data_IF_915003278908
#
_entry.id   IF_915003278908
#
_cell.length_a   1.000
_cell.length_b   1.000
_cell.length_c   1.000
_cell.angle_alpha   90.00
_cell.angle_beta   90.00
_cell.angle_gamma   90.00
#
_symmetry.space_group_name_H-M   'P 1'
#
loop_
_entity.id
_entity.type
_entity.pdbx_description
1 polymer ?
#
# COMPACT_ATOMS: atom_id res chain seq x y z
N UNK A 1 2.35 -7.90 9.55
CA UNK A 1 2.71 -7.06 8.71
C UNK A 1 1.51 -6.64 7.26
N UNK A 2 0.44 -7.27 7.29
CA UNK A 2 -1.24 -7.25 6.59
C UNK A 2 -1.99 -7.75 7.89
N UNK A 3 -2.59 -7.03 8.55
CA UNK A 3 -3.77 -7.83 9.79
C UNK A 3 -2.75 -7.88 11.01
N UNK A 4 -1.65 -7.86 11.41
CA UNK A 4 -0.94 -7.75 12.25
C UNK A 4 -0.95 -6.34 12.96
N UNK A 5 -2.17 -6.28 13.80
CA UNK A 5 -2.38 -4.94 14.87
C UNK A 5 -1.46 -4.46 15.69
N UNK A 6 -0.37 -5.17 16.33
CA UNK A 6 0.31 -5.00 17.55
C UNK A 6 1.71 -4.09 16.45
N UNK A 7 1.92 -4.61 14.90
CA UNK A 7 3.22 -4.19 13.90
C UNK A 7 3.50 -2.82 14.20
N UNK A 8 4.79 -2.40 14.24
CA UNK A 8 4.88 -1.11 13.95
C UNK A 8 4.39 -0.51 12.45
N UNK A 9 3.87 1.12 12.44
CA UNK A 9 3.18 1.30 11.29
C UNK A 9 4.40 1.68 10.36
N UNK A 10 5.06 2.15 10.71
CA UNK A 10 6.76 2.74 9.99
C UNK A 10 8.17 1.76 10.22
N UNK A 11 8.85 1.97 9.54
CA UNK A 11 10.12 1.72 9.74
C UNK A 11 10.41 0.85 10.91
N UNK A 12 11.21 0.08 11.71
CA UNK A 12 11.70 -0.71 12.54
C UNK A 12 12.94 -1.94 12.41
N UNK A 13 13.19 -2.21 13.24
CA UNK A 13 14.65 -3.34 13.31
C UNK A 13 13.50 -4.41 14.20
N UNK A 14 12.88 -5.34 13.62
CA UNK A 14 12.63 -6.93 14.18
C UNK A 14 13.08 -7.62 14.94
N UNK A 15 14.91 -7.53 14.79
CA UNK A 15 15.75 -8.40 15.27
C UNK A 15 16.12 -7.59 16.18
N UNK A 16 17.17 -7.68 17.65
CA UNK A 16 17.83 -6.98 18.04
C UNK A 16 19.44 -7.01 17.36
N UNK A 17 20.25 -6.56 17.30
CA UNK A 17 21.61 -6.36 16.74
C UNK A 17 21.79 -7.19 15.68
N UNK A 18 20.52 -7.38 14.69
CA UNK A 18 20.60 -7.62 13.44
C UNK A 18 20.45 -6.71 12.10
N UNK A 19 21.33 -6.43 11.40
CA UNK A 19 20.90 -5.14 10.26
C UNK A 19 20.14 -5.27 9.34
N UNK A 20 18.79 -5.63 10.24
CA UNK A 20 18.13 -5.94 9.12
C UNK A 20 16.45 -4.48 9.96
N UNK A 21 15.77 -3.96 8.21
CA UNK A 21 14.72 -3.08 8.48
C UNK A 21 13.87 -3.40 7.78
N UNK A 22 12.77 -3.24 8.56
CA UNK A 22 11.10 -3.63 8.20
C UNK A 22 10.60 -2.18 7.82
N UNK A 23 9.73 -2.31 6.36
CA UNK A 23 9.52 -1.24 5.98
C UNK A 23 7.72 -1.36 5.67
N UNK A 24 7.39 -1.31 6.91
CA UNK A 24 5.70 -1.99 6.41
C UNK A 24 4.65 -1.19 5.48
N UNK A 25 3.87 -1.88 4.88
CA UNK A 25 2.94 -1.60 4.19
C UNK A 25 1.93 -0.16 4.64
N UNK A 26 1.62 1.30 4.02
CA UNK A 26 1.33 1.94 4.38
C UNK A 26 -0.44 1.77 5.18
N UNK A 27 -0.03 2.04 6.43
CA UNK A 27 -1.19 2.43 7.06
C UNK A 27 -1.67 3.60 7.31
N UNK A 28 -2.93 4.13 7.59
CA UNK A 28 -3.70 5.78 7.75
C UNK A 28 -4.57 5.30 9.18
N UNK A 29 -4.62 6.01 9.96
CA UNK A 29 -5.42 6.68 10.93
C UNK A 29 -6.76 6.72 10.71
N UNK A 30 -7.96 6.65 11.40
CA UNK A 30 -9.32 6.50 11.01
C UNK A 30 -10.19 6.57 12.68
N UNK A 31 -10.13 7.88 13.42
CA UNK A 31 -10.17 7.80 15.18
C UNK A 31 -9.44 7.21 15.51
N UNK A 32 -9.29 5.88 16.08
CA UNK A 32 -8.83 5.31 16.82
C UNK A 32 -8.28 3.42 16.20
N UNK A 33 -8.80 3.75 15.09
CA UNK A 33 -8.54 2.32 14.02
C UNK A 33 -7.53 2.86 13.31
N UNK A 34 -6.60 1.64 12.88
CA UNK A 34 -5.27 1.55 11.47
C UNK A 34 -6.02 0.60 10.58
N UNK A 35 -6.09 1.03 9.58
CA UNK A 35 -6.71 0.93 8.18
C UNK A 35 -5.69 0.63 7.12
N UNK A 36 -6.04 -0.40 6.71
CA UNK A 36 -5.00 -0.69 5.57
C UNK A 36 -4.85 0.57 4.35
N UNK A 37 -4.05 0.98 4.01
CA UNK A 37 -3.73 1.62 2.70
C UNK A 37 -3.07 1.53 2.11
N UNK A 38 -2.03 0.53 1.50
CA UNK A 38 -0.85 0.09 1.33
C UNK A 38 -1.32 0.04 0.04
N UNK A 39 -2.41 -0.30 -0.99
CA UNK A 39 -2.56 -0.26 -2.45
C UNK A 39 -3.27 -1.62 -2.78
N UNK A 40 -2.95 -2.32 -3.65
CA UNK A 40 -3.98 -3.85 -4.14
C UNK A 40 -5.28 -3.59 -4.15
N UNK A 41 -5.67 -4.88 -3.59
CA UNK A 41 -7.26 -5.01 -3.48
C UNK A 41 -8.04 -3.83 -3.08
N UNK A 42 -7.47 -2.96 -1.70
CA UNK A 42 -8.40 -2.11 -1.26
C UNK A 42 -7.95 -0.93 -2.73
N UNK A 43 -7.05 -0.81 -2.90
CA UNK A 43 -6.92 0.45 -3.93
C UNK A 43 -8.08 0.22 -5.48
N UNK A 44 -7.86 -1.22 -5.70
CA UNK A 44 -8.91 -1.28 -6.41
C UNK A 44 -10.07 -0.92 -6.17
N UNK A 45 -11.04 -1.17 -5.08
CA UNK A 45 -11.92 -1.25 -4.60
C UNK A 45 -12.37 0.11 -4.18
N UNK A 46 -11.74 1.09 -3.63
CA UNK A 46 -12.16 1.26 -2.68
C UNK A 46 -12.08 3.42 -4.29
N UNK A 47 -12.53 4.36 -3.43
CA UNK A 47 -12.81 5.72 -4.23
C UNK A 47 -11.15 6.10 -3.97
N UNK A 48 -10.86 6.91 -5.53
CA UNK A 48 -9.25 6.90 -5.13
C UNK A 48 -9.05 8.27 -4.03
N UNK A 49 -10.02 9.12 -3.97
CA UNK A 49 -9.93 9.99 -2.55
C UNK A 49 -9.34 9.14 -1.36
N UNK A 50 -10.11 7.95 -1.02
CA UNK A 50 -9.40 7.76 0.25
C UNK A 50 -7.77 7.31 0.21
N UNK A 51 -7.56 6.50 -1.02
CA UNK A 51 -6.23 6.14 -1.13
C UNK A 51 -4.83 7.79 -0.98
N UNK A 52 -5.61 9.03 -1.58
CA UNK A 52 -4.92 10.32 -1.75
C UNK A 52 -4.88 10.64 -0.19
N UNK A 53 -6.49 10.50 0.37
CA UNK A 53 -6.35 11.40 1.99
C UNK A 53 -5.34 10.23 2.77
N UNK A 54 -5.46 9.20 2.43
CA UNK A 54 -4.34 8.40 3.47
C UNK A 54 -2.83 8.54 3.06
N UNK A 55 -2.43 7.95 1.88
CA UNK A 55 -1.28 8.89 1.96
C UNK A 55 -0.18 10.15 2.08
N UNK A 56 -1.40 11.30 1.84
CA UNK A 56 -0.97 12.54 2.11
C UNK A 56 -1.65 12.55 4.18
N UNK A 57 -2.35 12.02 4.50
CA UNK A 57 -1.81 11.98 6.08
C UNK A 57 -0.56 11.52 6.42
N UNK A 58 -0.13 10.38 6.33
CA UNK A 58 1.09 9.41 6.22
C UNK A 58 2.39 10.75 5.98
N UNK A 59 2.47 11.31 4.44
CA UNK A 59 3.22 11.99 4.33
C UNK A 59 3.24 13.51 4.82
N UNK A 60 2.01 14.05 5.41
CA UNK A 60 2.05 15.60 5.97
C UNK A 60 1.97 15.63 7.17
N UNK A 61 0.91 14.61 7.84
CA UNK A 61 0.70 14.80 9.60
C UNK A 61 1.79 13.66 10.23
N UNK A 62 2.42 12.90 9.36
CA UNK A 62 2.85 11.69 10.03
C UNK A 62 4.72 11.97 9.80
N UNK A 63 4.74 12.36 8.70
CA UNK A 63 6.01 12.67 7.84
C UNK A 63 7.33 11.71 7.66
N UNK A 64 6.55 10.89 7.44
CA UNK A 64 6.49 9.66 6.60
C UNK A 64 6.24 9.22 5.67
N UNK A 65 7.61 8.24 5.08
CA UNK A 65 7.34 7.89 3.59
C UNK A 65 6.07 6.88 3.69
N UNK A 66 5.40 7.06 2.43
CA UNK A 66 4.45 5.76 2.08
C UNK A 66 5.00 5.01 1.84
N UNK A 67 4.41 3.90 1.47
CA UNK A 67 4.50 2.19 1.03
C UNK A 67 3.42 1.86 0.20
N UNK A 68 3.53 1.66 -1.22
CA UNK A 68 2.39 1.30 -1.88
C UNK A 68 2.77 -0.02 -2.54
N UNK A 69 2.18 -1.08 -2.75
CA UNK A 69 2.04 -2.29 -3.98
C UNK A 69 0.80 -2.20 -4.56
N UNK A 70 1.34 -3.16 -5.59
CA UNK A 70 0.10 -3.70 -6.63
C UNK A 70 0.66 -4.96 -7.33
N UNK A 71 -0.34 -5.65 -7.86
CA UNK A 71 0.15 -6.84 -8.83
C UNK A 71 0.02 -6.60 -10.28
N UNK A 72 1.17 -6.34 -11.08
CA UNK A 72 1.02 -7.01 -12.43
C UNK A 72 -0.82 -7.06 -13.14
N UNK A 73 -0.94 -8.25 -12.16
CA UNK A 73 -2.26 -8.30 -13.13
C UNK A 73 -3.85 -7.25 -12.83
N UNK A 74 -3.28 -6.68 -11.54
CA UNK A 74 -4.54 -5.41 -11.54
C UNK A 74 -4.68 -4.52 -12.62
N UNK A 75 -3.52 -4.27 -12.90
CA UNK A 75 -3.63 -3.28 -14.42
C UNK A 75 -4.29 -3.82 -15.88
N UNK A 76 -3.97 -5.04 -15.85
CA UNK A 76 -4.37 -5.61 -16.85
C UNK A 76 -6.32 -6.56 -16.71
N UNK A 77 -7.13 -5.39 -17.31
CA UNK A 77 -8.27 -5.85 -17.57
C UNK A 77 -8.32 -7.18 -18.37
N UNK A 78 -8.10 -7.03 -19.32
CA UNK A 78 -8.29 -8.12 -20.14
C UNK A 78 -7.51 -9.21 -20.06
N UNK A 79 -6.98 -9.75 -19.04
CA UNK A 79 -6.29 -10.97 -18.48
C UNK A 79 -7.38 -12.28 -18.69
N UNK A 80 -6.74 -13.31 -18.61
CA UNK A 80 -7.35 -14.30 -19.04
C UNK A 80 -8.18 -14.82 -17.46
N UNK A 81 -9.28 -15.38 -17.81
CA UNK A 81 -10.06 -15.40 -16.67
C UNK A 81 -10.47 -17.16 -16.76
N UNK A 82 -10.16 -17.46 -15.40
CA UNK A 82 -10.20 -18.91 -14.54
C UNK A 82 -12.09 -19.17 -14.59
N UNK A 83 -12.35 -19.98 -15.49
CA UNK A 83 -13.19 -20.28 -15.78
C UNK A 83 -14.11 -21.12 -14.29
N UNK A 84 -13.19 -22.01 -13.82
CA UNK A 84 -13.85 -23.33 -12.82
C UNK A 84 -13.33 -22.60 -11.77
N UNK A 85 -13.25 -21.43 -11.36
CA UNK A 85 -12.71 -20.93 -9.95
C UNK A 85 -13.89 -20.62 -9.37
N UNK A 86 -13.73 -20.82 -8.03
CA UNK A 86 -15.16 -20.43 -6.91
C UNK A 86 -15.37 -18.93 -7.00
N UNK A 87 -16.61 -18.44 -6.57
CA UNK A 87 -17.25 -17.37 -7.14
C UNK A 87 -16.90 -15.93 -5.83
N UNK A 88 -16.11 -16.74 -5.17
CA UNK A 88 -15.51 -15.83 -4.00
C UNK A 88 -14.15 -15.24 -4.26
N UNK A 89 -13.16 -15.84 -5.11
CA UNK A 89 -11.78 -15.75 -6.04
C UNK A 89 -12.42 -14.88 -7.01
N UNK A 90 -13.34 -15.16 -8.19
CA UNK A 90 -13.57 -13.97 -9.23
C UNK A 90 -13.84 -13.28 -8.92
N UNK A 91 -14.94 -12.80 -7.89
CA UNK A 91 -15.38 -11.35 -7.51
C UNK A 91 -13.99 -10.72 -6.85
N UNK A 92 -13.07 -11.23 -6.00
CA UNK A 92 -11.44 -10.77 -5.37
C UNK A 92 -10.75 -10.41 -6.76
N UNK A 93 -10.37 -11.20 -7.60
CA UNK A 93 -9.71 -11.18 -8.77
C UNK A 93 -10.03 -9.98 -9.36
N UNK A 94 -11.43 -10.14 -10.04
CA UNK A 94 -11.63 -9.79 -11.20
C UNK A 94 -12.69 -8.11 -11.06
N UNK A 95 -13.03 -7.95 -10.05
CA UNK A 95 -13.84 -7.05 -9.67
C UNK A 95 -12.93 -5.20 -9.89
N UNK A 96 -13.51 -4.39 -10.38
CA UNK A 96 -13.05 -3.25 -11.04
C UNK A 96 -11.53 -2.94 -11.59
N UNK A 97 -11.41 -3.86 -11.98
CA UNK A 97 -10.07 -4.14 -13.31
C UNK A 97 -9.90 -3.13 -13.81
N UNK A 98 -10.76 -2.30 -14.71
CA UNK A 98 -10.77 -1.38 -15.47
C UNK A 98 -10.27 0.30 -14.78
N UNK A 99 -10.53 0.27 -13.15
CA UNK A 99 -10.23 1.48 -12.56
C UNK A 99 -8.89 1.68 -12.34
N UNK A 100 -8.22 0.33 -12.15
CA UNK A 100 -6.81 0.38 -12.06
C UNK A 100 -5.85 1.60 -12.47
N UNK A 101 -5.95 1.48 -14.04
CA UNK A 101 -5.20 2.34 -14.76
C UNK A 101 -5.17 3.87 -14.50
N UNK A 102 -6.23 4.54 -14.79
CA UNK A 102 -6.62 5.31 -14.39
C UNK A 102 -6.47 6.08 -12.71
N UNK A 103 -6.30 5.24 -11.92
CA UNK A 103 -6.28 5.78 -10.63
C UNK A 103 -4.92 5.30 -10.72
N UNK A 104 -3.97 4.53 -11.31
CA UNK A 104 -2.63 4.77 -11.30
C UNK A 104 -2.27 6.27 -11.45
N UNK A 105 -2.32 6.33 -12.56
CA UNK A 105 -1.60 7.67 -13.34
C UNK A 105 -1.89 8.56 -12.79
N UNK A 106 -3.12 8.80 -12.05
CA UNK A 106 -3.66 10.20 -11.11
C UNK A 106 -2.53 9.98 -9.56
N UNK A 107 -2.27 8.84 -9.12
CA UNK A 107 -1.75 8.79 -7.92
C UNK A 107 -0.19 8.63 -8.49
N UNK A 108 0.56 8.45 -9.52
CA UNK A 108 1.53 8.76 -10.02
C UNK A 108 2.05 10.00 -10.35
N UNK A 109 0.87 11.04 -10.40
CA UNK A 109 0.79 12.28 -10.64
C UNK A 109 0.96 13.13 -9.16
N UNK A 110 0.34 12.90 -8.09
CA UNK A 110 -0.55 13.70 -7.42
C UNK A 110 0.49 13.45 -6.06
N UNK A 111 1.44 12.68 -6.17
CA UNK A 111 2.68 12.30 -5.28
C UNK A 111 3.97 12.20 -5.83
N UNK A 112 5.10 12.39 -4.98
CA UNK A 112 6.49 12.13 -5.16
C UNK A 112 7.16 10.85 -4.58
N UNK A 113 7.29 9.95 -5.73
CA UNK A 113 7.78 8.61 -5.75
C UNK A 113 9.04 8.52 -6.09
N UNK A 114 9.34 7.35 -5.25
CA UNK A 114 11.16 6.48 -5.25
C UNK A 114 11.48 5.69 -5.04
N UNK A 115 12.62 4.99 -4.85
CA UNK A 115 13.05 3.91 -4.93
C UNK A 115 12.66 3.87 -3.30
N UNK A 116 12.93 2.42 -3.24
CA UNK A 116 12.54 1.60 -1.65
C UNK A 116 13.80 1.62 -1.36
N UNK A 117 14.95 1.67 -1.51
CA UNK A 117 16.45 1.34 -0.83
C UNK A 117 16.80 3.04 -0.43
N UNK A 118 16.44 3.89 -1.20
CA UNK A 118 16.68 5.47 -1.14
C UNK A 118 15.83 5.65 0.74
N UNK A 119 14.20 5.15 0.62
CA UNK A 119 13.22 5.37 1.49
C UNK A 119 14.04 4.27 2.86
N UNK A 120 14.51 2.93 2.72
CA UNK A 120 15.43 2.55 3.53
C UNK A 120 16.56 3.30 4.40
N UNK A 121 17.38 4.05 3.59
CA UNK A 121 18.48 4.73 3.82
C UNK A 121 17.91 6.39 4.64
N UNK A 122 16.61 6.91 4.15
CA UNK A 122 16.19 7.67 5.13
C UNK A 122 15.68 7.47 6.34
N UNK A 123 14.93 6.23 6.20
CA UNK A 123 14.54 5.91 7.36
C UNK A 123 15.41 5.31 8.48
N UNK A 124 16.77 4.46 8.35
CA UNK A 124 17.78 4.28 9.20
C UNK A 124 18.01 5.80 9.90
N UNK A 125 18.07 6.90 9.19
CA UNK A 125 17.68 8.29 10.59
C UNK A 125 17.12 8.35 11.81
N UNK A 126 16.31 7.36 11.56
CA UNK A 126 14.83 7.70 12.57
C UNK A 126 14.81 6.64 13.43
N UNK A 127 15.75 5.19 13.25
CA UNK A 127 16.41 4.23 14.08
C UNK A 127 17.06 4.10 15.11
N UNK A 128 17.83 5.01 15.05
CA UNK A 128 18.78 5.19 15.60
C UNK A 128 17.96 6.43 17.38
#
# INVERSE_FOLDING_TARGET
>A
HYGWPEAPRFAFTPVADAPLIELPVTTARLGNRTIAAGGGGFFRMLPYRFSHWAIHQVNREENRPAIFYFHPWEIDPDQPRVANAPLKSRVRHYSRLSAMQGKLERLLKDFEWGRVDHVVERQKATLQ
#
